data_IF_211919458666
#
_entry.id   IF_211919458666
#
_cell.length_a   1.000
_cell.length_b   1.000
_cell.length_c   1.000
_cell.angle_alpha   90.00
_cell.angle_beta   90.00
_cell.angle_gamma   90.00
#
_symmetry.space_group_name_H-M   'P 1'
#
loop_
_entity.id
_entity.type
_entity.pdbx_description
1 polymer ?
#
# COMPACT_ATOMS: atom_id res chain seq x y z
N UNK A 1 64.66 47.79 5.70
CA UNK A 1 63.94 48.86 6.93
C UNK A 1 62.09 48.51 6.57
N UNK A 2 61.81 48.45 7.59
CA UNK A 2 60.28 48.34 7.52
C UNK A 2 59.50 47.08 8.07
N UNK A 3 59.20 46.30 8.82
CA UNK A 3 58.87 45.78 9.99
C UNK A 3 57.63 45.42 9.35
N UNK A 4 57.21 44.29 9.89
CA UNK A 4 55.89 43.34 9.43
C UNK A 4 55.48 42.85 11.28
N UNK A 5 54.76 43.47 11.84
CA UNK A 5 54.45 42.97 13.09
C UNK A 5 53.46 41.37 13.01
N UNK A 6 53.95 40.79 14.40
CA UNK A 6 53.39 39.40 14.60
C UNK A 6 51.79 39.78 15.70
N UNK A 7 50.55 39.22 15.04
CA UNK A 7 49.79 39.03 16.47
C UNK A 7 49.07 37.53 16.36
N UNK A 8 49.20 36.52 17.16
CA UNK A 8 48.62 35.93 18.31
C UNK A 8 47.59 36.05 19.16
N UNK A 9 46.65 35.63 18.86
CA UNK A 9 45.75 35.53 20.26
C UNK A 9 44.32 35.15 19.60
N UNK A 10 44.07 33.75 19.82
CA UNK A 10 43.15 33.15 20.93
C UNK A 10 41.47 33.23 21.37
N UNK A 11 40.73 32.35 21.11
CA UNK A 11 39.75 31.99 21.22
C UNK A 11 38.94 33.34 22.24
N UNK A 12 37.47 33.28 22.47
CA UNK A 12 36.48 33.09 23.07
C UNK A 12 35.05 33.21 22.59
N UNK A 13 33.79 32.19 23.12
CA UNK A 13 32.70 32.03 22.18
C UNK A 13 31.44 33.18 22.77
N UNK A 14 31.22 33.72 22.03
CA UNK A 14 29.81 34.68 22.53
C UNK A 14 28.69 33.65 22.47
N UNK A 15 27.82 33.64 23.69
CA UNK A 15 26.59 32.82 23.86
C UNK A 15 26.06 34.31 24.02
N UNK A 16 24.90 35.03 22.76
CA UNK A 16 23.92 36.18 23.35
C UNK A 16 22.79 35.86 24.20
N UNK A 17 22.82 36.71 25.03
CA UNK A 17 21.66 37.19 26.26
C UNK A 17 20.20 36.77 25.40
N UNK A 18 19.20 36.19 25.84
CA UNK A 18 17.72 36.14 26.07
C UNK A 18 17.42 37.30 26.73
N UNK A 19 16.88 38.16 25.77
CA UNK A 19 15.78 39.45 26.70
C UNK A 19 14.30 38.94 27.06
N UNK A 20 14.63 38.61 28.49
CA UNK A 20 12.73 39.01 28.60
C UNK A 20 12.03 40.25 28.36
N UNK A 21 11.00 39.57 27.49
CA UNK A 21 9.73 40.17 27.36
C UNK A 21 8.75 40.82 28.86
N UNK A 22 8.25 42.00 29.03
CA UNK A 22 8.07 42.31 30.35
C UNK A 22 6.20 42.48 29.97
N UNK A 23 6.18 41.21 30.93
CA UNK A 23 4.73 40.91 31.13
C UNK A 23 4.27 41.86 32.81
N UNK A 24 3.81 43.42 32.27
CA UNK A 24 3.44 44.23 33.11
C UNK A 24 1.69 43.74 33.29
N UNK A 25 1.21 43.41 34.24
CA UNK A 25 0.04 43.18 35.05
C UNK A 25 -0.17 43.08 36.34
N UNK A 26 -0.11 44.20 36.84
CA UNK A 26 -0.34 44.21 38.62
C UNK A 26 -1.78 43.65 39.01
N UNK A 27 -2.22 42.52 39.79
CA UNK A 27 -3.06 42.60 40.18
C UNK A 27 -3.47 43.50 42.00
N UNK A 28 -4.22 44.20 42.00
CA UNK A 28 -4.38 44.33 43.04
C UNK A 28 -5.36 43.34 44.22
N UNK A 29 -5.52 43.73 45.46
CA UNK A 29 -5.78 42.47 46.24
C UNK A 29 -7.69 42.48 46.49
N UNK A 30 -7.98 41.84 46.64
CA UNK A 30 -9.81 41.93 46.74
C UNK A 30 -10.56 41.01 46.04
N UNK A 31 -10.62 40.13 45.84
CA UNK A 31 -11.89 39.32 45.35
C UNK A 31 -11.74 37.87 45.48
N UNK A 32 -12.82 37.06 45.96
CA UNK A 32 -12.66 35.23 46.42
C UNK A 32 -12.52 34.34 45.16
N UNK A 33 -11.59 33.62 44.81
CA UNK A 33 -11.48 32.62 44.17
C UNK A 33 -10.03 31.59 44.35
N UNK A 34 -10.10 30.58 44.65
CA UNK A 34 -9.16 28.96 44.51
C UNK A 34 -8.79 29.51 43.05
N UNK A 35 -7.84 29.50 42.85
CA UNK A 35 -7.28 28.70 41.13
C UNK A 35 -6.53 27.43 41.43
N UNK A 36 -7.17 26.40 41.63
CA UNK A 36 -6.16 25.09 41.35
C UNK A 36 -5.53 25.05 39.66
N UNK A 37 -4.00 25.12 39.62
CA UNK A 37 -3.56 25.60 38.79
C UNK A 37 -3.57 24.02 37.93
N UNK A 38 -4.03 23.94 36.65
CA UNK A 38 -3.57 22.67 36.08
C UNK A 38 -2.16 23.37 34.81
N UNK A 39 -1.28 22.29 34.95
CA UNK A 39 -0.60 22.07 33.29
C UNK A 39 -0.59 21.81 32.24
N UNK A 40 -1.85 22.41 31.45
CA UNK A 40 -1.75 22.10 30.19
C UNK A 40 -0.54 22.06 29.24
N UNK A 41 -0.09 21.02 28.92
CA UNK A 41 0.84 21.35 28.41
C UNK A 41 0.80 21.02 27.02
N UNK A 42 1.08 22.76 26.63
CA UNK A 42 1.05 23.45 24.93
C UNK A 42 1.86 22.82 24.47
N UNK A 43 1.90 22.12 23.14
CA UNK A 43 2.94 21.76 22.70
C UNK A 43 3.26 23.04 21.74
N UNK A 44 4.39 23.78 22.05
CA UNK A 44 5.55 24.41 21.66
C UNK A 44 5.40 24.91 20.01
N UNK A 45 4.84 26.17 19.80
CA UNK A 45 5.55 26.46 18.90
C UNK A 45 5.07 25.65 17.46
N UNK A 46 4.19 25.44 16.42
CA UNK A 46 4.50 24.93 15.38
C UNK A 46 5.21 25.24 14.55
N UNK A 47 5.84 25.01 14.23
CA UNK A 47 6.66 25.19 13.52
C UNK A 47 6.23 25.17 11.91
N UNK A 48 5.76 26.03 11.39
CA UNK A 48 5.31 25.74 9.71
C UNK A 48 6.54 25.55 8.85
N UNK A 49 6.79 24.39 8.98
CA UNK A 49 8.02 23.67 7.53
C UNK A 49 7.45 23.85 6.23
N UNK A 50 7.58 24.80 5.69
CA UNK A 50 6.96 24.37 4.31
C UNK A 50 7.48 23.55 3.35
N UNK A 51 6.86 22.48 3.15
CA UNK A 51 7.47 21.42 3.12
C UNK A 51 8.38 20.95 2.05
N UNK A 52 9.51 20.67 1.95
CA UNK A 52 10.00 19.96 0.85
C UNK A 52 9.45 18.26 0.40
N UNK A 53 9.02 18.17 -0.53
CA UNK A 53 7.99 17.15 -0.74
C UNK A 53 9.04 15.65 -0.45
N UNK A 54 9.48 14.83 0.40
CA UNK A 54 10.14 13.53 0.19
C UNK A 54 9.31 12.70 2.05
N UNK A 55 8.34 13.67 2.66
CA UNK A 55 7.70 12.77 3.35
C UNK A 55 6.56 11.62 3.12
N UNK A 56 6.23 10.65 3.47
CA UNK A 56 5.04 10.20 2.86
C UNK A 56 3.58 10.25 3.89
N UNK A 57 2.54 10.27 4.10
CA UNK A 57 1.30 10.74 4.48
C UNK A 57 1.17 9.58 5.17
N UNK A 58 0.97 9.02 6.46
CA UNK A 58 0.59 7.26 6.84
C UNK A 58 -0.51 7.67 7.45
N UNK A 59 -1.31 8.39 8.07
CA UNK A 59 -2.42 8.67 8.44
C UNK A 59 -3.76 10.08 7.87
N UNK A 60 -4.54 9.76 8.06
CA UNK A 60 -5.47 11.44 7.89
C UNK A 60 -6.80 10.81 9.19
N UNK A 61 -6.48 11.88 9.73
CA UNK A 61 -7.39 12.04 10.73
C UNK A 61 -8.82 13.18 10.57
N UNK A 62 -9.89 12.82 10.53
CA UNK A 62 -11.07 14.08 10.57
C UNK A 62 -11.67 14.56 11.64
N UNK A 63 -11.98 15.56 12.09
CA UNK A 63 -12.04 16.09 13.43
C UNK A 63 -13.51 17.02 13.36
N UNK A 64 -14.62 16.81 13.56
CA UNK A 64 -15.31 18.27 13.90
C UNK A 64 -15.13 19.34 14.26
N UNK A 65 -15.07 20.34 12.82
CA UNK A 65 -14.92 21.94 13.39
C UNK A 65 -16.13 22.24 14.14
N UNK A 66 -15.85 23.62 14.92
CA UNK A 66 -16.27 24.10 15.97
C UNK A 66 -16.34 25.60 15.61
N UNK A 67 -17.93 25.87 15.15
CA UNK A 67 -17.94 27.50 15.26
C UNK A 67 -17.30 28.72 16.00
N UNK A 68 -17.36 29.59 15.50
CA UNK A 68 -16.05 30.91 15.89
C UNK A 68 -16.63 31.11 17.25
N UNK A 69 -16.19 30.86 18.07
CA UNK A 69 -16.31 31.62 19.69
C UNK A 69 -16.70 30.18 20.90
N UNK A 70 -16.38 29.12 20.21
CA UNK A 70 -16.37 27.47 20.69
C UNK A 70 -15.66 26.55 21.01
N UNK A 71 -14.36 27.74 20.69
CA UNK A 71 -13.09 26.25 20.08
C UNK A 71 -13.06 26.01 21.96
N UNK A 72 -13.55 25.87 23.10
CA UNK A 72 -12.74 25.52 24.60
C UNK A 72 -14.20 24.04 24.93
N UNK A 73 -15.34 24.28 24.40
CA UNK A 73 -16.18 22.92 24.32
C UNK A 73 -16.88 22.63 23.28
N UNK A 74 -16.86 22.92 22.12
CA UNK A 74 -17.75 22.59 21.04
C UNK A 74 -19.08 22.42 21.11
N UNK A 75 -19.54 23.36 21.82
CA UNK A 75 -20.86 23.39 22.34
C UNK A 75 -21.69 23.82 20.64
N UNK A 76 -20.83 24.11 19.50
CA UNK A 76 -21.66 24.30 18.50
C UNK A 76 -20.58 23.54 17.64
N UNK A 77 -21.53 22.84 16.50
CA UNK A 77 -20.93 22.24 15.27
C UNK A 77 -20.68 23.44 14.23
N UNK A 78 -19.25 23.72 13.64
CA UNK A 78 -19.40 24.70 12.43
C UNK A 78 -20.47 23.65 11.19
N UNK A 79 -21.23 24.74 10.67
CA UNK A 79 -22.00 24.06 9.99
C UNK A 79 -21.35 25.07 8.35
N UNK A 80 -21.40 23.73 7.20
CA UNK A 80 -21.06 23.77 5.76
C UNK A 80 -21.95 24.66 5.13
N UNK A 81 -22.44 25.65 4.38
CA UNK A 81 -23.04 26.51 3.17
C UNK A 81 -24.66 25.31 3.08
N UNK A 82 -24.49 24.13 2.71
CA UNK A 82 -26.02 23.65 2.98
C UNK A 82 -26.48 22.85 4.09
N UNK A 83 -25.48 23.18 4.94
CA UNK A 83 -26.32 22.27 6.77
C UNK A 83 -25.52 21.42 7.10
N UNK A 84 -24.12 20.83 6.47
CA UNK A 84 -23.79 19.78 6.64
C UNK A 84 -22.64 19.89 7.95
N UNK A 85 -22.15 18.85 8.85
CA UNK A 85 -21.69 19.62 9.75
C UNK A 85 -19.92 19.59 8.67
N UNK A 86 -18.96 20.59 9.42
CA UNK A 86 -17.78 20.47 8.78
C UNK A 86 -16.89 20.15 9.76
N UNK A 87 -16.31 19.62 9.05
CA UNK A 87 -14.81 19.07 9.66
C UNK A 87 -13.22 19.44 9.22
N UNK A 88 -12.30 19.52 10.44
CA UNK A 88 -11.02 19.51 10.05
C UNK A 88 -10.20 18.41 10.03
N UNK A 89 -8.82 18.67 8.92
CA UNK A 89 -8.21 17.33 8.25
C UNK A 89 -6.99 17.95 8.76
N UNK A 90 -6.25 16.59 9.64
CA UNK A 90 -5.21 16.42 10.18
C UNK A 90 -4.26 15.16 8.97
N UNK A 91 -3.28 15.55 8.43
CA UNK A 91 -1.97 14.35 8.06
C UNK A 91 -1.15 14.28 9.22
N UNK A 92 -0.71 12.48 9.52
CA UNK A 92 0.52 12.59 10.14
C UNK A 92 1.29 12.19 8.85
N UNK A 93 2.60 12.24 8.65
CA UNK A 93 3.70 11.64 8.52
C UNK A 93 4.31 10.55 8.89
N UNK A 94 4.93 9.63 8.13
CA UNK A 94 5.93 8.94 8.26
C UNK A 94 6.87 9.14 9.44
N UNK A 95 7.45 10.54 9.43
CA UNK A 95 8.18 11.22 10.78
C UNK A 95 7.64 11.25 11.52
N UNK A 96 6.04 11.27 11.90
CA UNK A 96 5.43 11.98 12.45
C UNK A 96 5.21 13.27 12.61
N UNK A 97 5.36 14.09 11.64
CA UNK A 97 4.88 15.51 11.45
C UNK A 97 3.61 15.70 10.98
N UNK A 98 2.46 16.41 11.96
CA UNK A 98 1.41 16.93 11.63
C UNK A 98 1.21 17.99 10.71
N UNK A 99 0.37 17.73 9.57
CA UNK A 99 0.23 18.62 9.34
C UNK A 99 -1.41 18.89 8.39
N UNK A 100 -1.48 20.32 9.12
CA UNK A 100 -2.92 21.10 9.14
C UNK A 100 -3.20 21.03 7.41
N UNK A 101 -4.20 20.48 7.07
CA UNK A 101 -4.96 19.97 6.15
C UNK A 101 -6.40 21.23 5.94
N UNK A 102 -6.61 21.91 6.95
CA UNK A 102 -8.07 23.07 6.83
C UNK A 102 -8.86 22.34 7.30
N UNK A 103 -10.32 23.34 6.70
CA UNK A 103 -11.80 23.02 7.40
C UNK A 103 -12.24 22.66 5.99
N UNK A 104 -12.95 21.39 5.58
CA UNK A 104 -13.84 20.63 4.90
C UNK A 104 -15.14 20.46 4.75
N UNK A 105 -16.26 20.28 3.72
CA UNK A 105 -17.65 20.61 3.89
C UNK A 105 -17.64 19.71 3.21
N UNK A 106 -19.13 18.51 3.42
CA UNK A 106 -19.19 17.31 2.34
C UNK A 106 -20.06 17.82 1.54
N UNK A 107 -20.37 18.75 0.88
CA UNK A 107 -20.84 19.68 -0.30
C UNK A 107 -19.94 19.52 -0.90
N UNK A 108 -20.25 18.66 -2.00
CA UNK A 108 -19.00 18.35 -3.33
C UNK A 108 -18.29 17.01 -2.52
N UNK A 109 -18.06 15.45 -3.02
CA UNK A 109 -17.55 14.64 -2.87
C UNK A 109 -15.79 14.88 -2.96
N UNK A 110 -15.57 15.86 -2.06
CA UNK A 110 -14.19 16.70 -2.47
C UNK A 110 -13.51 17.08 -1.32
N UNK A 111 -14.53 16.28 -0.02
CA UNK A 111 -13.17 16.18 1.84
C UNK A 111 -12.07 15.11 0.74
N UNK A 112 -10.73 15.80 1.43
CA UNK A 112 -9.57 14.65 1.48
C UNK A 112 -9.86 13.27 1.92
N UNK A 113 -11.11 12.99 2.67
CA UNK A 113 -11.70 11.33 3.11
C UNK A 113 -12.17 10.83 1.49
N UNK A 114 -12.13 11.30 0.74
CA UNK A 114 -12.95 11.21 -0.55
C UNK A 114 -12.34 10.62 -2.18
N UNK A 115 -11.20 10.97 -1.70
CA UNK A 115 -9.71 10.66 -2.68
C UNK A 115 -9.92 9.12 -2.61
N UNK A 116 -10.18 8.62 -4.04
CA UNK A 116 -9.01 7.56 -4.66
C UNK A 116 -7.31 7.61 -4.43
N UNK A 117 -7.20 6.98 -3.12
CA UNK A 117 -5.48 6.86 -2.95
C UNK A 117 -5.11 5.65 -3.52
N UNK A 118 -4.05 5.37 -4.24
CA UNK A 118 -3.46 4.02 -4.60
C UNK A 118 -3.81 3.18 -3.10
N UNK A 119 -3.69 3.25 -1.78
CA UNK A 119 -3.72 2.72 -0.81
C UNK A 119 -5.69 1.98 -0.88
N UNK A 120 -6.16 2.53 -1.33
CA UNK A 120 -7.89 2.64 -1.54
C UNK A 120 -7.80 1.70 -2.39
N UNK A 121 -7.37 1.87 -3.79
CA UNK A 121 -7.17 1.27 -4.99
C UNK A 121 -6.95 -0.14 -4.54
N UNK A 122 -5.61 -0.45 -3.76
CA UNK A 122 -4.64 -1.64 -3.26
C UNK A 122 -6.15 -2.82 -2.37
N UNK A 123 -6.50 -1.90 -1.67
CA UNK A 123 -7.30 -2.55 -0.60
C UNK A 123 -8.39 -2.93 -1.66
N UNK A 124 -8.80 -2.63 -2.70
CA UNK A 124 -9.86 -2.59 -3.17
C UNK A 124 -9.76 -3.96 -4.12
N UNK A 125 -8.22 -3.76 -4.55
CA UNK A 125 -8.30 -5.09 -5.79
C UNK A 125 -7.83 -6.41 -5.21
N UNK A 126 -7.26 -6.55 -3.74
CA UNK A 126 -6.90 -7.79 -2.76
C UNK A 126 -8.64 -8.38 -2.61
N UNK A 127 -9.43 -7.49 -2.72
CA UNK A 127 -11.05 -8.55 -2.50
C UNK A 127 -11.80 -8.61 -4.08
N UNK A 128 -11.31 -8.35 -5.04
CA UNK A 128 -11.54 -8.86 -6.50
C UNK A 128 -11.62 -10.24 -6.82
N UNK A 129 -12.61 -10.87 -7.40
CA UNK A 129 -12.41 -12.45 -7.29
C UNK A 129 -11.59 -12.22 -8.57
N UNK A 130 -10.53 -12.88 -8.64
CA UNK A 130 -9.85 -13.09 -10.12
C UNK A 130 -9.91 -14.65 -10.21
N UNK A 131 -9.81 -15.28 -11.52
CA UNK A 131 -10.17 -16.35 -11.96
C UNK A 131 -8.68 -17.41 -11.29
N UNK A 132 -8.18 -18.57 -11.12
CA UNK A 132 -7.44 -19.54 -10.87
C UNK A 132 -7.18 -19.44 -12.33
N UNK A 133 -5.64 -19.64 -12.24
CA UNK A 133 -5.12 -20.19 -14.06
C UNK A 133 -5.53 -21.75 -14.38
N UNK A 134 -6.45 -22.25 -15.09
CA UNK A 134 -6.13 -23.67 -15.40
C UNK A 134 -4.74 -24.33 -15.81
N UNK A 135 -4.22 -25.11 -14.97
CA UNK A 135 -3.05 -26.03 -15.15
C UNK A 135 -3.65 -26.94 -16.41
N UNK A 136 -2.64 -27.28 -17.50
CA UNK A 136 -2.44 -28.60 -18.40
C UNK A 136 -1.34 -29.20 -18.32
N UNK A 137 -1.48 -30.57 -18.30
CA UNK A 137 -0.55 -31.21 -18.27
C UNK A 137 -0.52 -32.04 -19.27
N UNK A 138 1.12 -32.40 -19.77
CA UNK A 138 1.60 -33.18 -21.00
C UNK A 138 2.30 -34.27 -20.82
N UNK A 139 1.93 -35.38 -20.82
CA UNK A 139 1.07 -36.11 -21.65
C UNK A 139 -0.29 -36.09 -21.36
N UNK A 140 -1.49 -35.56 -21.82
CA UNK A 140 -2.97 -35.89 -21.01
C UNK A 140 -2.99 -36.84 -20.51
N UNK A 141 -4.19 -37.10 -20.25
CA UNK A 141 -4.89 -38.37 -19.31
C UNK A 141 -4.60 -38.52 -18.20
N UNK A 142 -3.76 -37.59 -17.37
CA UNK A 142 -3.18 -37.42 -15.77
C UNK A 142 -2.71 -38.81 -15.69
N UNK A 143 -1.72 -39.24 -16.59
CA UNK A 143 -0.71 -40.18 -16.35
C UNK A 143 0.83 -39.97 -17.06
N UNK A 144 1.55 -39.72 -16.15
CA UNK A 144 3.26 -39.69 -16.92
C UNK A 144 4.19 -40.73 -16.40
N UNK A 145 5.50 -40.94 -16.75
CA UNK A 145 6.53 -41.64 -16.42
C UNK A 145 7.62 -41.27 -15.39
N UNK A 146 7.64 -42.12 -15.04
CA UNK A 146 9.22 -42.07 -13.97
C UNK A 146 10.20 -41.59 -14.83
N UNK A 147 11.10 -40.45 -14.05
CA UNK A 147 12.59 -40.07 -15.48
C UNK A 147 11.91 -39.60 -16.33
N UNK A 148 10.72 -39.28 -16.98
CA UNK A 148 10.85 -38.30 -17.97
C UNK A 148 10.16 -37.28 -17.69
N UNK A 149 10.34 -36.35 -18.40
CA UNK A 149 9.78 -34.94 -18.39
C UNK A 149 8.42 -35.04 -18.50
N UNK A 150 7.99 -34.20 -17.77
CA UNK A 150 6.49 -33.94 -17.84
C UNK A 150 6.18 -32.20 -17.95
N UNK A 151 5.51 -31.72 -18.81
CA UNK A 151 5.35 -30.64 -19.19
C UNK A 151 3.82 -30.21 -19.01
N UNK A 152 4.25 -28.81 -18.39
CA UNK A 152 2.96 -27.95 -17.71
C UNK A 152 3.09 -26.39 -18.84
N UNK A 153 1.98 -26.22 -18.20
CA UNK A 153 1.36 -24.53 -18.86
C UNK A 153 0.23 -24.49 -18.35
N UNK A 154 -0.38 -23.18 -18.29
CA UNK A 154 -1.30 -22.62 -18.20
C UNK A 154 -1.81 -21.50 -19.59
N UNK A 155 -2.74 -21.26 -19.42
CA UNK A 155 -3.78 -20.33 -20.62
C UNK A 155 -4.84 -19.23 -19.79
N UNK A 156 -3.79 -17.99 -19.05
CA UNK A 156 -4.37 -17.20 -18.12
C UNK A 156 -3.57 -15.74 -18.73
N UNK A 157 -4.28 -14.60 -19.26
CA UNK A 157 -4.38 -13.31 -19.92
C UNK A 157 -4.50 -12.55 -19.05
N UNK A 158 -4.54 -11.19 -19.73
CA UNK A 158 -4.97 -9.60 -19.05
C UNK A 158 -6.47 -9.66 -19.14
N UNK A 159 -6.99 -9.36 -17.43
CA UNK A 159 -8.18 -9.30 -17.33
C UNK A 159 -8.63 -7.21 -17.47
N UNK A 160 -9.76 -7.27 -17.63
CA UNK A 160 -10.15 -6.13 -17.79
C UNK A 160 -11.03 -5.59 -16.58
N UNK A 161 -10.91 -4.86 -15.22
CA UNK A 161 -12.50 -4.78 -14.59
C UNK A 161 -12.31 -3.61 -14.24
N UNK A 162 -13.72 -3.04 -14.47
CA UNK A 162 -14.41 -1.88 -13.65
C UNK A 162 -15.03 -1.94 -12.48
N UNK A 163 -14.71 -0.98 -11.86
CA UNK A 163 -15.32 -0.92 -10.11
C UNK A 163 -15.57 0.69 -9.65
N UNK A 164 -16.41 0.71 -8.55
CA UNK A 164 -17.20 1.83 -8.03
C UNK A 164 -16.64 2.46 -6.69
N UNK A 165 -15.45 3.11 -6.62
CA UNK A 165 -14.99 3.06 -5.26
C UNK A 165 -15.47 4.98 -5.07
N UNK A 166 -15.78 4.84 -3.53
CA UNK A 166 -16.41 6.20 -2.68
C UNK A 166 -17.04 7.10 -4.27
N UNK A 167 -17.55 6.23 -5.17
CA UNK A 167 -18.71 7.08 -5.76
C UNK A 167 -17.82 7.56 -7.04
N UNK A 168 -16.71 7.11 -7.65
CA UNK A 168 -16.09 7.26 -8.68
C UNK A 168 -15.51 5.89 -9.32
N UNK A 169 -15.70 6.12 -10.84
CA UNK A 169 -15.78 4.45 -11.48
C UNK A 169 -13.77 4.60 -11.31
N UNK A 170 -13.55 3.34 -11.16
CA UNK A 170 -11.70 3.09 -11.51
C UNK A 170 -11.68 1.67 -12.15
N UNK A 171 -11.30 1.91 -13.47
CA UNK A 171 -10.92 0.79 -14.30
C UNK A 171 -9.55 0.14 -13.94
N UNK A 172 -9.20 -0.95 -14.15
CA UNK A 172 -8.36 -1.87 -13.53
C UNK A 172 -7.93 -2.75 -14.90
N UNK A 173 -6.78 -2.74 -15.14
CA UNK A 173 -5.99 -3.22 -16.12
C UNK A 173 -5.00 -4.48 -15.09
N UNK A 174 -5.58 -5.54 -15.34
CA UNK A 174 -4.79 -6.46 -13.97
C UNK A 174 -4.14 -8.43 -15.13
N UNK A 175 -3.06 -8.50 -14.97
CA UNK A 175 -2.08 -9.29 -15.64
C UNK A 175 -1.50 -10.20 -14.71
N UNK A 176 -1.76 -11.25 -15.03
CA UNK A 176 -0.30 -12.65 -14.40
C UNK A 176 0.84 -12.11 -14.07
N UNK A 177 1.65 -11.81 -13.36
CA UNK A 177 2.65 -11.17 -12.87
C UNK A 177 3.82 -12.43 -12.37
N UNK A 178 3.51 -13.64 -12.20
CA UNK A 178 4.24 -14.38 -11.64
C UNK A 178 3.23 -15.67 -11.43
N UNK A 179 4.09 -17.01 -11.51
CA UNK A 179 3.40 -18.21 -11.23
C UNK A 179 4.37 -19.06 -10.35
N UNK A 180 3.75 -19.82 -9.86
CA UNK A 180 4.13 -20.78 -8.69
C UNK A 180 4.07 -22.17 -8.91
N UNK A 181 4.36 -22.84 -9.59
CA UNK A 181 4.52 -24.33 -10.38
C UNK A 181 4.32 -25.39 -8.98
N UNK A 182 3.84 -26.06 -8.73
CA UNK A 182 3.68 -27.22 -7.47
C UNK A 182 3.79 -28.34 -7.97
N UNK A 183 4.67 -29.32 -7.81
CA UNK A 183 4.30 -30.38 -8.84
C UNK A 183 3.69 -31.76 -7.93
N UNK A 184 3.59 -31.49 -6.82
CA UNK A 184 2.91 -32.59 -5.64
C UNK A 184 3.62 -33.39 -5.10
N UNK A 185 4.90 -33.71 -5.66
CA UNK A 185 6.20 -33.99 -4.85
C UNK A 185 7.00 -33.45 -3.96
N UNK A 186 6.93 -32.45 -3.73
CA UNK A 186 7.38 -31.32 -2.75
C UNK A 186 8.40 -30.39 -3.67
N UNK A 187 8.42 -30.55 -4.62
CA UNK A 187 9.12 -29.83 -6.13
C UNK A 187 8.43 -28.48 -6.22
N UNK A 188 8.64 -27.36 -6.69
CA UNK A 188 8.20 -25.86 -7.12
C UNK A 188 9.29 -25.45 -7.70
N UNK A 189 8.31 -24.78 -8.98
CA UNK A 189 9.06 -23.82 -9.86
C UNK A 189 8.39 -22.58 -10.24
N UNK A 190 9.09 -21.56 -10.09
CA UNK A 190 8.50 -20.41 -10.15
C UNK A 190 8.85 -19.44 -11.37
N UNK A 191 7.90 -18.86 -12.27
CA UNK A 191 8.06 -18.36 -13.44
C UNK A 191 7.56 -16.81 -13.77
N UNK A 192 7.69 -16.29 -15.05
CA UNK A 192 6.83 -15.25 -15.20
C UNK A 192 6.35 -15.21 -16.82
N UNK A 193 6.75 -16.82 -17.12
CA UNK A 193 5.90 -17.01 -18.15
C UNK A 193 5.01 -18.11 -17.47
N UNK A 194 3.86 -18.31 -18.67
CA UNK A 194 2.81 -19.10 -18.49
C UNK A 194 3.47 -20.65 -18.64
N UNK A 195 4.30 -20.92 -19.50
CA UNK A 195 4.82 -22.07 -19.70
C UNK A 195 4.27 -22.29 -21.31
N UNK A 196 4.29 -23.12 -22.18
CA UNK A 196 4.45 -23.88 -23.75
C UNK A 196 3.76 -24.62 -23.65
N UNK A 197 2.91 -25.26 -24.60
CA UNK A 197 2.57 -26.66 -24.92
C UNK A 197 4.24 -27.51 -25.78
N UNK A 198 4.16 -28.77 -26.01
CA UNK A 198 4.95 -29.25 -26.78
C UNK A 198 4.97 -28.88 -28.44
N UNK A 199 5.74 -28.19 -28.85
CA UNK A 199 7.04 -29.09 -28.40
C UNK A 199 8.03 -27.91 -27.74
N UNK A 200 7.86 -26.46 -27.22
CA UNK A 200 8.72 -25.71 -26.42
C UNK A 200 9.00 -25.59 -25.12
N UNK A 201 8.14 -26.71 -24.38
CA UNK A 201 8.51 -27.15 -23.09
C UNK A 201 9.01 -26.73 -22.21
N UNK A 202 8.53 -25.03 -22.11
CA UNK A 202 9.04 -24.37 -21.86
C UNK A 202 9.21 -24.87 -19.73
N UNK A 203 8.44 -25.48 -19.05
CA UNK A 203 8.09 -25.61 -17.96
C UNK A 203 8.05 -27.22 -17.71
N UNK A 204 8.72 -27.96 -17.24
CA UNK A 204 8.94 -29.07 -17.45
C UNK A 204 9.56 -30.11 -16.05
N UNK A 205 9.12 -31.24 -15.53
CA UNK A 205 9.27 -31.60 -14.39
C UNK A 205 9.18 -33.06 -14.78
N UNK A 206 10.89 -33.78 -13.92
CA UNK A 206 10.91 -35.01 -13.61
C UNK A 206 10.25 -35.62 -12.09
N UNK A 207 9.64 -36.78 -12.15
CA UNK A 207 9.74 -37.40 -11.44
C UNK A 207 10.20 -38.79 -11.06
N UNK A 208 11.03 -39.09 -9.64
CA UNK A 208 11.73 -39.82 -9.54
C UNK A 208 11.08 -41.17 -9.18
N UNK A 209 10.06 -40.73 -8.86
CA UNK A 209 9.32 -42.15 -7.94
C UNK A 209 7.74 -42.78 -7.91
N UNK A 210 7.58 -43.63 -8.72
CA UNK A 210 6.03 -44.07 -8.73
C UNK A 210 5.12 -43.53 -7.98
N UNK A 211 4.22 -43.09 -8.14
CA UNK A 211 3.01 -42.75 -6.87
C UNK A 211 1.77 -41.65 -7.80
N UNK A 212 0.65 -41.18 -6.71
CA UNK A 212 -0.08 -40.05 -7.00
C UNK A 212 0.62 -38.97 -6.65
N UNK A 213 0.57 -38.18 -7.51
CA UNK A 213 1.14 -36.27 -7.35
C UNK A 213 -0.03 -35.63 -7.27
N UNK A 214 -0.68 -34.45 -7.05
CA UNK A 214 -1.23 -33.48 -7.23
C UNK A 214 -0.72 -31.81 -7.38
N UNK A 215 0.23 -31.84 -8.62
CA UNK A 215 0.63 -30.77 -9.35
C UNK A 215 -0.96 -29.45 -9.52
N UNK A 216 -0.45 -28.81 -9.55
CA UNK A 216 -1.25 -27.26 -9.04
C UNK A 216 -0.35 -25.88 -9.43
N UNK A 217 -0.74 -24.72 -10.10
CA UNK A 217 -0.05 -23.29 -10.09
C UNK A 217 -1.33 -22.55 -9.35
N UNK A 218 -0.19 -22.07 -8.75
CA UNK A 218 -0.94 -20.52 -8.25
C UNK A 218 -0.21 -19.28 -8.89
N UNK A 219 -1.15 -18.70 -9.39
CA UNK A 219 -1.17 -16.84 -10.17
C UNK A 219 -0.85 -15.74 -9.45
N UNK A 220 -0.17 -15.33 -9.25
CA UNK A 220 0.16 -13.79 -8.84
C UNK A 220 0.07 -12.82 -9.63
N UNK A 221 -1.05 -12.07 -9.06
CA UNK A 221 -2.05 -10.74 -10.16
C UNK A 221 -1.23 -9.53 -9.69
N UNK A 222 -0.78 -8.61 -10.90
CA UNK A 222 -0.64 -7.20 -10.37
C UNK A 222 -1.62 -6.54 -11.57
N UNK A 223 -1.89 -5.15 -11.53
CA UNK A 223 -2.35 -4.51 -11.97
C UNK A 223 -2.43 -2.98 -11.78
N UNK A 224 -2.69 -2.19 -12.90
CA UNK A 224 -3.06 -0.90 -12.94
C UNK A 224 -4.28 -0.26 -13.13
N UNK A 225 -4.57 1.08 -12.31
CA UNK A 225 -5.66 1.75 -12.29
C UNK A 225 -5.61 3.04 -12.98
N UNK A 226 -7.13 3.56 -13.63
CA UNK A 226 -7.39 4.70 -13.64
C UNK A 226 -8.29 5.21 -13.19
N UNK A 227 -8.66 6.36 -12.72
CA UNK A 227 -10.12 6.92 -12.41
C UNK A 227 -10.53 7.90 -12.89
N UNK A 228 -11.98 7.60 -13.01
CA UNK A 228 -12.59 8.46 -14.14
C UNK A 228 -11.97 9.15 -15.55
N UNK A 229 -11.30 8.10 -15.99
CA UNK A 229 -10.77 8.17 -17.30
C UNK A 229 -9.45 8.56 -17.36
N UNK A 230 -8.64 9.56 -16.13
CA UNK A 230 -7.41 9.59 -16.17
C UNK A 230 -5.98 8.89 -16.71
N UNK A 231 -4.85 9.09 -15.97
CA UNK A 231 -3.89 8.38 -16.38
C UNK A 231 -3.77 6.86 -16.08
N UNK A 232 -2.73 5.87 -16.55
CA UNK A 232 -3.15 4.76 -15.64
C UNK A 232 -1.55 5.18 -14.50
N UNK A 233 -1.92 3.89 -14.12
CA UNK A 233 -0.96 4.22 -12.10
C UNK A 233 -0.89 2.91 -12.39
N UNK A 234 -0.03 2.10 -11.57
CA UNK A 234 0.33 0.94 -10.98
C UNK A 234 -0.61 0.75 -9.55
N UNK A 235 -1.16 -0.65 -9.41
CA UNK A 235 -1.67 -0.51 -8.05
C UNK A 235 -0.63 -0.62 -7.33
N UNK A 236 -0.84 -0.64 -5.87
CA UNK A 236 0.73 -1.23 -4.87
C UNK A 236 0.16 -2.99 -4.65
N UNK A 237 1.49 -3.37 -4.44
CA UNK A 237 1.09 -4.89 -4.44
C UNK A 237 0.54 -5.52 -5.43
N UNK A 238 0.24 -6.67 -5.05
CA UNK A 238 0.09 -7.94 -5.89
C UNK A 238 -1.39 -8.85 -5.15
N UNK A 239 -2.14 -9.65 -6.27
CA UNK A 239 -2.89 -10.70 -5.24
C UNK A 239 -2.70 -11.64 -5.79
N UNK A 240 -2.13 -13.26 -4.92
CA UNK A 240 -2.00 -14.79 -5.50
C UNK A 240 -3.19 -15.41 -5.55
N UNK A 241 -3.37 -15.68 -6.42
CA UNK A 241 -4.92 -16.91 -6.48
C UNK A 241 -4.10 -18.63 -6.67
N UNK A 242 -4.26 -19.62 -5.42
CA UNK A 242 -3.55 -20.70 -5.80
C UNK A 242 -4.84 -21.18 -6.69
N UNK A 243 -4.11 -22.35 -7.45
CA UNK A 243 -4.72 -23.03 -8.19
C UNK A 243 -5.31 -24.59 -7.87
N UNK A 244 -6.38 -24.91 -8.72
CA UNK A 244 -6.86 -26.43 -8.25
C UNK A 244 -5.81 -27.80 -8.49
N UNK A 245 -5.56 -28.14 -7.23
CA UNK A 245 -4.51 -29.19 -7.45
C UNK A 245 -5.57 -30.21 -8.48
N UNK A 246 -4.50 -30.82 -9.46
CA UNK A 246 -5.02 -32.13 -10.89
C UNK A 246 -4.44 -33.45 -10.09
N UNK A 247 -4.85 -34.09 -10.44
CA UNK A 247 -4.39 -35.48 -9.92
C UNK A 247 -3.67 -36.37 -11.30
N UNK A 248 -2.71 -36.39 -10.87
CA UNK A 248 -1.64 -37.28 -11.46
C UNK A 248 -1.06 -38.52 -11.14
N UNK A 249 -1.07 -39.73 -12.17
CA UNK A 249 -0.75 -40.43 -11.38
C UNK A 249 1.34 -40.64 -12.38
N UNK A 250 2.11 -41.05 -11.52
CA UNK A 250 2.95 -41.84 -12.13
C UNK A 250 3.78 -43.14 -12.17
N UNK A 251 3.62 -43.35 -13.17
CA UNK A 251 4.05 -44.66 -13.35
C UNK A 251 5.51 -45.11 -14.26
N UNK A 252 5.78 -46.24 -13.80
CA UNK A 252 7.09 -46.75 -14.80
C UNK A 252 6.37 -47.35 -15.61
N UNK A 253 7.16 -47.48 -17.28
CA UNK A 253 7.21 -48.09 -18.08
C UNK A 253 7.79 -49.40 -17.97
N UNK A 254 6.60 -50.39 -18.71
CA UNK A 254 7.10 -51.59 -18.17
C UNK A 254 7.45 -52.24 -20.23
N UNK A 255 9.02 -52.48 -20.52
CA UNK A 255 8.84 -52.97 -21.83
C UNK A 255 8.45 -54.23 -22.32
N UNK A 256 7.40 -53.73 -23.53
CA UNK A 256 7.06 -55.24 -24.02
C UNK A 256 7.84 -55.25 -25.51
N UNK A 257 8.60 -56.57 -25.84
CA UNK A 257 8.75 -56.94 -26.61
C UNK A 257 7.76 -57.15 -27.57
N UNK A 258 7.38 -56.99 -29.09
CA UNK A 258 6.50 -56.93 -29.95
C UNK A 258 7.52 -57.66 -31.03
N UNK A 259 7.52 -58.94 -31.06
CA UNK A 259 8.45 -60.28 -32.41
C UNK A 259 7.99 -59.27 -33.64
N UNK A 260 8.78 -58.40 -34.46
CA UNK A 260 8.13 -58.65 -35.84
C UNK A 260 7.82 -59.68 -36.89
#
# INVERSE_FOLDING_TARGET
MRTVLLLIGLLLFAADPVQAADDGGGVKPGESGLLASWTESTPSSVTVVSQGDDDPIVQTLETTSCAIGGAQTCGEVATCQDGTPMTYTTFLTESGAVLEGGDNCPADGSGPGSAITPGVVAAAFRRIPLPEAPLTIQPPNGRTLVNFETNFYTEQGELHRTVTLLGRQVELRIWPASFTWRFGDGQTLQSTEPGAAYPDLEITHEYLRKGRVAPSVDTTYAAQFRVDGGPWRDVVGTVTIPGSPQALRVVEARPVLVGG
#
